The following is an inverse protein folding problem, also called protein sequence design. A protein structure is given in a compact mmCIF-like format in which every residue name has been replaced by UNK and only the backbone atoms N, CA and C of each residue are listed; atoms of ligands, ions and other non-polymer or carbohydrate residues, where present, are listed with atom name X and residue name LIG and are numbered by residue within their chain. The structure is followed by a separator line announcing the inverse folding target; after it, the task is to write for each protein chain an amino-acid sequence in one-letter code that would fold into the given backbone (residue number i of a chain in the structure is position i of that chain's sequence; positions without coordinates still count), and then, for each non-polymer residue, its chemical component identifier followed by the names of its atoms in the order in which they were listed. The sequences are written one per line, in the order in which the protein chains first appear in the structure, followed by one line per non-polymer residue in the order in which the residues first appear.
data_IF_452275915823
#
_entry.id   IF_452275915823
#
_cell.length_a   1.000
_cell.length_b   1.000
_cell.length_c   1.000
_cell.angle_alpha   90.00
_cell.angle_beta   90.00
_cell.angle_gamma   90.00
#
_symmetry.space_group_name_H-M   'P 1'
#
loop_
_entity.id
_entity.type
_entity.pdbx_description
1 polymer ?
#
# COMPACT_ATOMS: atom_id res chain seq x y z
N UNK A 1 2.26 17.79 21.26
CA UNK A 1 1.58 17.65 19.88
C UNK A 1 2.16 16.22 19.32
N UNK A 2 1.68 15.62 18.88
CA UNK A 2 1.76 14.27 18.89
C UNK A 2 2.41 14.55 17.15
N UNK A 3 3.86 14.63 16.93
CA UNK A 3 4.28 14.01 15.78
C UNK A 3 4.25 12.85 14.48
N UNK A 4 3.56 12.13 15.63
CA UNK A 4 3.35 10.50 14.67
C UNK A 4 3.86 10.30 13.25
N UNK A 5 2.46 10.91 12.91
CA UNK A 5 1.91 11.28 11.48
C UNK A 5 3.29 11.48 10.72
N UNK A 6 4.16 12.70 10.65
CA UNK A 6 4.95 13.20 10.43
C UNK A 6 6.30 11.86 10.24
N UNK A 7 6.51 11.67 11.50
CA UNK A 7 7.81 10.55 12.12
C UNK A 7 7.53 9.14 11.20
N UNK A 8 6.22 8.83 10.74
CA UNK A 8 6.14 7.92 9.59
C UNK A 8 6.15 7.92 8.15
N UNK A 9 5.96 9.40 7.46
CA UNK A 9 6.35 9.85 6.28
C UNK A 9 8.01 9.90 6.37
N UNK A 10 8.43 10.44 6.81
CA UNK A 10 10.21 10.26 6.78
C UNK A 10 10.79 8.81 7.10
N UNK A 11 10.11 7.82 7.69
CA UNK A 11 10.75 6.62 7.93
C UNK A 11 10.43 6.08 6.84
N UNK A 12 9.19 5.84 6.16
CA UNK A 12 8.86 5.25 5.01
C UNK A 12 9.54 6.01 3.49
N UNK A 13 9.82 6.89 3.99
CA UNK A 13 10.74 7.58 2.77
C UNK A 13 11.71 7.19 2.22
N UNK A 14 12.96 7.29 4.00
CA UNK A 14 14.09 6.17 3.93
C UNK A 14 14.38 5.28 4.20
N UNK A 15 13.49 4.41 4.32
CA UNK A 15 13.14 3.01 4.13
C UNK A 15 13.25 2.83 2.79
N UNK A 16 12.55 3.71 1.75
CA UNK A 16 12.14 3.29 0.70
C UNK A 16 13.57 3.90 -0.43
N UNK A 17 14.15 5.09 0.02
CA UNK A 17 15.57 5.62 -0.55
C UNK A 17 16.43 4.28 -0.45
N UNK A 18 16.30 3.47 0.62
CA UNK A 18 17.55 2.63 1.07
C UNK A 18 17.43 1.30 0.16
N UNK A 19 15.87 0.90 0.05
CA UNK A 19 15.36 -0.18 -0.68
C UNK A 19 15.31 -0.04 -2.43
N UNK A 20 16.20 0.80 -2.88
CA UNK A 20 16.61 1.22 -4.18
C UNK A 20 18.09 0.51 -4.99
N UNK A 21 18.82 0.24 -3.79
CA UNK A 21 20.19 -0.42 -3.80
C UNK A 21 20.06 -2.00 -3.44
N UNK A 22 20.40 -3.03 -4.66
CA UNK A 22 20.22 -4.25 -4.39
C UNK A 22 21.32 -4.91 -2.78
N UNK A 23 22.11 -4.04 -3.30
CA UNK A 23 22.86 -4.78 -1.75
C UNK A 23 22.54 -4.59 -0.25
N UNK A 24 21.45 -3.92 -0.28
CA UNK A 24 20.46 -3.88 0.63
C UNK A 24 19.40 -5.03 1.10
N UNK A 25 19.19 -5.94 -0.16
CA UNK A 25 18.15 -6.98 -0.13
C UNK A 25 18.37 -7.72 1.01
N UNK A 26 19.64 -8.14 1.17
CA UNK A 26 19.71 -8.71 2.63
C UNK A 26 19.28 -8.14 4.09
N UNK A 27 19.80 -6.73 4.17
CA UNK A 27 18.86 -6.16 4.94
C UNK A 27 17.14 -6.13 5.63
N UNK A 28 16.92 -5.69 4.46
CA UNK A 28 15.44 -6.20 4.20
C UNK A 28 14.68 -7.75 4.86
N UNK A 29 15.59 -8.81 4.39
CA UNK A 29 15.29 -10.33 4.70
C UNK A 29 15.68 -10.13 6.01
N UNK A 30 16.54 -9.60 6.54
CA UNK A 30 17.15 -10.18 7.64
C UNK A 30 16.59 -9.28 9.31
N UNK A 31 15.97 -8.25 8.81
CA UNK A 31 15.73 -7.12 9.97
C UNK A 31 14.21 -6.71 10.49
N UNK A 32 13.38 -8.11 9.73
CA UNK A 32 11.48 -7.85 10.12
C UNK A 32 11.00 -6.84 9.14
N UNK A 33 12.28 -5.76 8.79
CA UNK A 33 11.42 -4.40 8.12
C UNK A 33 10.37 -4.79 7.11
N UNK A 34 10.64 -6.20 6.01
CA UNK A 34 9.05 -6.10 5.34
C UNK A 34 7.94 -6.51 6.46
N UNK A 35 7.85 -7.24 7.37
CA UNK A 35 7.12 -7.67 8.20
C UNK A 35 6.24 -6.52 8.22
N UNK A 36 7.19 -5.71 9.39
CA UNK A 36 6.27 -4.41 9.81
C UNK A 36 5.74 -3.69 8.54
N UNK A 37 6.48 -3.32 7.86
CA UNK A 37 5.81 -2.91 6.49
C UNK A 37 4.73 -3.93 6.40
N UNK A 38 4.48 -4.93 6.21
CA UNK A 38 2.89 -5.01 5.81
C UNK A 38 2.00 -5.15 7.33
N UNK A 39 2.00 -5.28 8.24
CA UNK A 39 1.68 -4.84 9.44
C UNK A 39 1.14 -3.42 9.12
N UNK A 40 2.16 -2.21 8.89
CA UNK A 40 1.36 -1.02 8.79
C UNK A 40 0.46 -1.15 7.44
N UNK A 41 0.50 -1.72 6.14
CA UNK A 41 -0.75 -2.15 5.21
C UNK A 41 -1.97 -2.37 5.89
N UNK A 42 -2.06 -3.43 6.60
CA UNK A 42 -3.39 -3.77 7.25
C UNK A 42 -3.61 -2.50 8.18
N UNK A 43 -2.77 -1.89 8.79
CA UNK A 43 -3.53 -0.74 9.99
C UNK A 43 -4.21 -0.05 9.02
N UNK A 44 -3.31 0.67 8.04
CA UNK A 44 -3.35 1.31 6.97
C UNK A 44 -5.23 1.14 6.11
N UNK A 45 -5.23 -0.25 5.65
CA UNK A 45 -6.42 -0.51 5.29
C UNK A 45 -7.66 -0.57 5.83
N UNK A 46 -7.30 -0.38 7.33
CA UNK A 46 -8.53 -0.77 8.70
C UNK A 46 -8.90 0.92 8.66
N UNK A 47 -7.97 1.82 8.73
CA UNK A 47 -8.11 3.23 8.98
C UNK A 47 -8.98 4.04 7.27
N UNK A 48 -8.18 3.38 6.04
CA UNK A 48 -8.95 3.73 5.14
C UNK A 48 -10.39 3.30 5.04
N UNK A 49 -10.50 2.21 5.21
CA UNK A 49 -12.66 1.66 5.13
C UNK A 49 -12.75 1.96 6.45
N UNK A 50 -12.65 2.47 7.01
CA UNK A 50 -13.46 3.10 8.26
C UNK A 50 -13.66 4.79 8.16
N UNK A 51 -12.76 5.53 7.55
CA UNK A 51 -13.19 6.53 7.25
C UNK A 51 -13.92 6.45 5.68
N UNK A 52 -13.89 5.43 5.04
CA UNK A 52 -15.42 5.65 4.11
C UNK A 52 -16.30 5.28 4.71
N UNK A 53 -16.51 3.82 5.59
CA UNK A 53 -17.96 3.93 6.29
C UNK A 53 -18.52 4.98 6.82
N UNK A 54 -17.59 5.91 7.00
CA UNK A 54 -18.22 7.39 7.70
C UNK A 54 -18.74 8.05 6.60
N UNK A 55 -18.54 8.03 5.45
CA UNK A 55 -19.36 9.21 4.81
C UNK A 55 -20.98 8.57 4.13
N UNK A 56 -20.76 7.13 4.53
CA UNK A 56 -22.55 6.70 3.97
C UNK A 56 -23.64 7.42 5.22
N UNK A 57 -23.16 7.87 6.00
CA UNK A 57 -23.47 8.28 7.51
C UNK A 57 -24.05 10.08 6.85
N UNK A 58 -23.59 10.24 5.69
CA UNK A 58 -24.21 11.78 5.27
C UNK A 58 -23.25 13.16 5.98
N UNK A 59 -22.21 12.79 6.68
CA UNK A 59 -21.18 14.08 6.72
C UNK A 59 -19.44 14.11 6.35
N UNK A 60 -19.47 15.16 5.21
CA UNK A 60 -18.30 15.93 4.55
C UNK A 60 -17.08 15.13 5.23
N UNK A 61 -16.34 14.18 4.92
CA UNK A 61 -15.17 13.58 5.33
C UNK A 61 -13.62 13.97 4.68
N UNK A 62 -13.87 13.97 3.69
CA UNK A 62 -12.52 14.05 2.87
C UNK A 62 -11.88 15.35 3.26
N UNK A 63 -12.26 16.32 4.02
CA UNK A 63 -11.17 17.28 4.94
C UNK A 63 -11.23 17.31 6.20
N UNK A 64 -11.79 16.37 7.11
CA UNK A 64 -11.32 16.27 8.30
C UNK A 64 -10.68 15.24 9.20
N UNK A 65 -10.55 13.93 8.75
CA UNK A 65 -8.98 13.83 9.10
C UNK A 65 -7.83 14.17 8.20
N UNK A 66 -7.26 14.86 9.34
CA UNK A 66 -6.11 15.72 8.50
C UNK A 66 -4.95 14.64 8.08
N UNK A 67 -4.78 13.70 8.36
CA UNK A 67 -3.80 12.33 8.37
C UNK A 67 -3.58 11.80 6.94
N UNK A 68 -5.20 11.25 6.39
CA UNK A 68 -5.13 10.53 5.06
C UNK A 68 -4.07 10.90 4.01
N UNK A 69 -3.73 12.06 4.03
CA UNK A 69 -2.70 12.62 3.35
C UNK A 69 -1.70 11.99 3.36
N UNK A 70 -0.97 11.65 4.54
CA UNK A 70 0.04 11.73 5.45
C UNK A 70 0.09 10.19 5.06
N UNK A 71 -0.79 9.23 5.33
CA UNK A 71 -1.38 8.17 5.14
C UNK A 71 -1.39 7.43 3.94
N UNK A 72 -1.22 7.78 2.73
CA UNK A 72 -1.63 7.56 1.57
C UNK A 72 0.15 7.68 1.28
N UNK A 73 0.94 8.94 1.93
CA UNK A 73 2.40 8.82 1.31
C UNK A 73 2.89 8.07 1.92
N UNK A 74 2.84 7.16 3.20
CA UNK A 74 3.70 6.78 3.82
C UNK A 74 3.74 5.37 3.11
N UNK A 75 2.33 5.14 2.45
CA UNK A 75 1.80 3.64 1.85
C UNK A 75 2.91 3.54 0.10
N UNK A 76 2.64 4.66 -0.35
CA UNK A 76 3.08 4.84 -1.33
C UNK A 76 4.61 4.36 -1.20
N UNK A 77 5.33 4.89 -0.53
CA UNK A 77 6.78 4.62 -0.33
C UNK A 77 6.66 3.30 0.09
N UNK A 78 5.66 2.42 1.22
CA UNK A 78 6.48 1.49 1.79
C UNK A 78 6.17 0.51 0.87
N UNK A 79 4.78 0.16 0.15
CA UNK A 79 4.85 -0.21 -0.88
C UNK A 79 6.03 -0.26 -2.28
N UNK A 80 5.85 0.80 -2.57
CA UNK A 80 7.00 1.25 -3.31
C UNK A 80 8.73 0.31 -2.79
N UNK A 81 8.70 0.20 -1.52
CA UNK A 81 10.07 -0.25 -1.33
C UNK A 81 10.33 -1.99 -1.37
N UNK A 82 8.58 -2.74 -0.59
CA UNK A 82 8.26 -3.94 -1.26
C UNK A 82 8.97 -4.32 -2.48
N UNK A 83 7.99 -3.45 -3.09
CA UNK A 83 7.96 -3.82 -4.89
C UNK A 83 9.52 -3.25 -5.33
N UNK A 84 10.40 -2.57 -5.22
CA UNK A 84 12.17 -2.34 -5.08
C UNK A 84 12.73 -3.76 -4.89
N UNK A 85 12.49 -4.37 -3.68
CA UNK A 85 13.54 -5.36 -3.46
C UNK A 85 12.73 -6.58 -4.14
N UNK A 86 11.18 -6.52 -4.22
CA UNK A 86 11.04 -7.84 -5.07
C UNK A 86 11.75 -8.13 -6.48
N UNK A 87 12.30 -7.94 -6.94
CA UNK A 87 12.88 -7.76 -8.17
C UNK A 87 13.73 -9.06 -7.46
N UNK A 88 14.69 -9.15 -6.41
CA UNK A 88 15.43 -10.24 -6.19
C UNK A 88 14.26 -11.80 -5.34
N UNK A 89 14.24 -12.61 -6.25
CA UNK A 89 14.13 -13.93 -5.18
C UNK A 89 13.92 -14.44 -4.19
N UNK A 90 15.01 -14.43 -3.61
CA UNK A 90 14.83 -14.60 -2.04
C UNK A 90 13.79 -13.91 -1.16
N UNK A 91 13.34 -12.25 -1.82
CA UNK A 91 12.86 -11.39 -0.94
C UNK A 91 11.16 -11.66 -1.34
N UNK A 92 11.28 -11.84 -2.38
CA UNK A 92 9.64 -12.60 -3.02
C UNK A 92 9.11 -14.05 -2.14
N UNK A 93 10.71 -14.77 -2.03
CA UNK A 93 9.82 -16.25 -0.76
C UNK A 93 9.44 -15.50 0.39
N UNK A 94 10.43 -14.45 0.87
CA UNK A 94 10.03 -13.97 2.66
C UNK A 94 8.70 -13.14 2.55
N UNK A 95 8.74 -12.80 1.30
CA UNK A 95 7.56 -11.84 1.24
C UNK A 95 6.00 -12.97 1.28
N UNK A 96 5.96 -13.68 0.24
CA UNK A 96 5.27 -15.10 0.31
C UNK A 96 4.67 -15.67 1.55
N UNK A 97 6.50 -15.65 2.44
CA UNK A 97 5.92 -16.63 3.52
C UNK A 97 5.35 -16.26 4.46
N UNK A 98 5.30 -14.15 4.63
CA UNK A 98 5.02 -13.34 5.65
C UNK A 98 3.60 -12.95 4.86
N UNK A 99 2.66 -13.86 4.19
CA UNK A 99 1.45 -13.83 3.40
C UNK A 99 1.13 -11.86 2.48
N UNK A 100 2.66 -11.65 2.19
CA UNK A 100 1.92 -10.18 1.47
C UNK A 100 1.13 -10.67 0.70
N UNK A 101 0.48 -11.38 -0.49
CA UNK A 101 -0.11 -11.62 -1.22
C UNK A 101 -1.74 -11.12 -0.54
N UNK A 102 -1.86 -11.98 0.41
CA UNK A 102 -3.07 -11.82 1.07
C UNK A 102 -3.62 -10.20 1.55
N UNK A 103 -2.44 -10.08 2.66
CA UNK A 103 -2.44 -8.69 3.00
C UNK A 103 -2.38 -7.45 1.88
N UNK A 104 -1.45 -7.68 1.11
CA UNK A 104 -1.60 -6.19 -0.45
C UNK A 104 -2.97 -6.57 -0.80
N UNK A 105 -3.81 -7.68 -0.58
CA UNK A 105 -5.23 -7.81 -1.22
C UNK A 105 -6.34 -6.98 -0.82
N UNK A 106 -6.04 -7.03 0.55
CA UNK A 106 -7.04 -6.29 1.84
C UNK A 106 -6.84 -4.30 1.17
N UNK A 107 -5.63 -4.33 1.55
CA UNK A 107 -4.56 -3.34 0.85
C UNK A 107 -5.69 -1.98 -0.24
N UNK A 108 -5.47 -3.45 -1.43
CA UNK A 108 -5.66 -2.70 -2.96
C UNK A 108 -7.52 -2.98 -2.82
N UNK A 109 -7.95 -3.76 -2.18
CA UNK A 109 -9.19 -3.85 -2.11
C UNK A 109 -10.13 -2.26 -1.53
N UNK A 110 -8.95 -1.55 0.01
CA UNK A 110 -9.77 -0.67 0.42
C UNK A 110 -9.45 0.55 0.08
N UNK A 111 -8.04 0.51 -0.84
CA UNK A 111 -8.02 2.07 -2.11
C UNK A 111 -8.56 1.89 -2.74
N UNK A 112 -8.97 0.67 -3.93
CA UNK A 112 -10.26 0.88 -5.14
C UNK A 112 -11.35 1.51 -4.11
N UNK A 113 -11.95 0.87 -3.24
CA UNK A 113 -12.93 1.36 -2.37
C UNK A 113 -12.83 2.93 -2.45
N UNK A 114 -11.51 3.52 -1.65
CA UNK A 114 -11.20 4.72 -1.41
C UNK A 114 -11.47 5.60 -3.02
N UNK A 115 -10.90 5.43 -3.89
CA UNK A 115 -10.81 5.84 -5.31
C UNK A 115 -12.19 5.83 -5.30
N UNK A 116 -13.32 4.43 -5.42
CA UNK A 116 -14.73 4.91 -5.72
C UNK A 116 -15.59 5.93 -5.13
N UNK A 117 -14.88 5.92 -3.79
CA UNK A 117 -15.99 7.11 -3.21
C UNK A 117 -15.66 8.32 -3.45
N UNK A 118 -14.00 8.57 -4.17
CA UNK A 118 -13.48 9.81 -4.26
C UNK A 118 -13.91 10.14 -5.94
N UNK A 119 -14.00 9.31 -6.78
CA UNK A 119 -14.86 9.16 -8.05
C UNK A 119 -16.26 9.55 -7.80
N UNK A 120 -17.14 9.22 -7.02
CA UNK A 120 -18.36 9.35 -6.89
C UNK A 120 -18.64 10.91 -6.62
N UNK A 121 -18.07 11.65 -6.59
CA UNK A 121 -18.34 13.02 -5.64
C UNK A 121 -18.91 13.43 -7.40
N UNK A 122 -18.16 13.20 -8.45
CA UNK A 122 -19.04 13.70 -9.68
C UNK A 122 -20.65 14.82 -10.34
N UNK A 123 -21.38 13.49 -9.31
CA UNK A 123 -22.69 13.98 -9.63
C UNK A 123 -23.68 14.73 -8.90
N UNK A 124 -22.58 15.17 -7.17
CA UNK A 124 -23.18 16.04 -6.35
C UNK A 124 -22.37 17.64 -6.07
N UNK A 125 -22.81 18.46 -6.00
CA UNK A 125 -22.14 19.39 -5.71
C UNK A 125 -21.65 19.12 -3.83
N UNK A 126 -20.60 18.59 -3.99
CA UNK A 126 -19.81 18.05 -2.73
C UNK A 126 -18.26 18.56 -3.08
N UNK A 127 -17.35 19.26 -2.48
CA UNK A 127 -15.73 19.72 -2.75
C UNK A 127 -15.37 18.24 -3.09
N UNK A 128 -14.37 18.22 -4.85
CA UNK A 128 -13.81 17.30 -5.37
C UNK A 128 -12.45 17.17 -3.88
N UNK A 129 -12.20 15.80 -4.04
CA UNK A 129 -10.90 15.06 -3.42
C UNK A 129 -9.55 16.11 -3.45
N UNK A 130 -9.28 16.37 -2.47
CA UNK A 130 -7.90 16.90 -3.35
C UNK A 130 -6.83 16.61 -4.08
N UNK A 131 -6.59 17.12 -5.11
CA UNK A 131 -6.06 16.24 -6.51
C UNK A 131 -5.09 15.22 -5.90
N UNK A 132 -3.75 15.47 -4.61
CA UNK A 132 -3.19 14.78 -4.37
C UNK A 132 -3.56 13.88 -3.72
N UNK A 133 -4.52 13.61 -3.34
CA UNK A 133 -4.69 12.37 -2.62
C UNK A 133 -5.46 11.11 -3.58
N UNK A 134 -6.08 11.39 -4.66
CA UNK A 134 -6.46 10.97 -5.92
C UNK A 134 -4.82 10.61 -6.45
N UNK A 135 -3.82 11.06 -6.77
CA UNK A 135 -2.79 11.00 -7.11
C UNK A 135 -1.98 9.74 -6.64
N UNK A 136 -2.08 10.15 -5.13
CA UNK A 136 -1.25 9.03 -4.28
C UNK A 136 -1.88 8.03 -4.48
N UNK A 137 -3.51 7.75 -4.25
CA UNK A 137 -3.87 6.80 -4.11
C UNK A 137 -3.98 5.35 -5.36
N UNK A 138 -3.77 6.03 -7.01
CA UNK A 138 -3.39 5.98 -8.39
C UNK A 138 -2.16 5.49 -8.00
N UNK A 139 -1.18 6.02 -7.71
CA UNK A 139 0.13 5.49 -7.09
C UNK A 139 0.52 4.24 -6.12
N UNK A 140 -0.39 4.33 -5.61
CA UNK A 140 -0.17 3.09 -4.61
C UNK A 140 -0.74 1.69 -5.39
N UNK A 141 -2.21 1.77 -5.97
CA UNK A 141 -2.65 0.70 -6.93
C UNK A 141 -1.24 0.59 -8.01
N UNK A 142 -0.60 1.17 -8.63
CA UNK A 142 -0.26 0.89 -9.79
C UNK A 142 1.17 -0.02 -9.05
N UNK A 143 1.59 0.68 -7.69
CA UNK A 143 2.77 -0.08 -6.85
C UNK A 143 2.55 -0.95 -6.60
N UNK A 144 1.30 -1.43 -5.92
CA UNK A 144 0.63 -2.62 -5.14
C UNK A 144 1.08 -4.08 -6.05
N UNK A 145 -0.45 -3.56 -7.64
CA UNK A 145 0.08 -4.39 -8.62
C UNK A 145 1.19 -4.73 -9.08
N UNK A 146 1.81 -3.66 -9.24
CA UNK A 146 3.49 -4.30 -9.85
C UNK A 146 4.08 -5.11 -8.97
N UNK A 147 3.92 -5.06 -7.52
CA UNK A 147 4.49 -6.06 -6.73
C UNK A 147 3.95 -7.11 -6.77
N UNK A 148 2.15 -7.58 -6.77
CA UNK A 148 1.71 -8.94 -6.94
C UNK A 148 1.98 -9.60 -7.92
N UNK A 149 2.50 -8.68 -8.83
CA UNK A 149 2.97 -9.11 -10.44
C UNK A 149 4.18 -9.90 -10.01
N UNK A 150 5.38 -9.46 -9.63
CA UNK A 150 6.73 -9.56 -9.01
C UNK A 150 6.63 -11.32 -8.42
N UNK A 151 5.19 -11.05 -7.50
CA UNK A 151 4.91 -12.23 -6.46
C UNK A 151 3.91 -13.21 -7.01
N UNK A 152 3.39 -13.49 -8.46
CA UNK A 152 2.48 -14.00 -8.99
C UNK A 152 3.45 -14.75 -10.20
N UNK A 153 4.38 -14.33 -10.54
CA UNK A 153 5.52 -14.53 -11.36
C UNK A 153 6.46 -15.66 -10.72
N UNK A 154 6.12 -15.81 -9.32
CA UNK A 154 7.35 -17.14 -9.23
C UNK A 154 7.17 -18.52 -9.79
N UNK A 155 7.94 -19.06 -10.09
CA UNK A 155 7.80 -20.28 -10.95
C UNK A 155 7.31 -21.50 -10.39
N UNK A 156 6.82 -21.38 -9.22
CA UNK A 156 6.59 -22.44 -8.21
C UNK A 156 5.02 -22.28 -8.52
N UNK A 157 4.41 -21.40 -8.47
CA UNK A 157 3.10 -21.07 -8.69
C UNK A 157 2.77 -21.21 -10.58
N UNK A 158 3.64 -20.79 -11.40
CA UNK A 158 3.27 -21.43 -13.07
C UNK A 158 2.79 -22.38 -13.37
N UNK A 159 3.66 -23.86 -12.19
CA UNK A 159 3.44 -25.10 -12.08
C UNK A 159 1.22 -24.99 -12.08
N UNK A 160 0.87 -24.35 -11.34
CA UNK A 160 -0.46 -24.28 -10.48
C UNK A 160 -1.10 -23.62 -12.16
N UNK A 161 -1.02 -22.93 -12.22
CA UNK A 161 -1.09 -22.11 -13.58
C UNK A 161 -1.08 -23.22 -14.77
N UNK A 162 -0.39 -23.80 -15.27
CA UNK A 162 -0.25 -24.73 -16.34
C UNK A 162 0.07 -26.21 -16.21
N UNK A 163 -0.18 -26.85 -15.11
CA UNK A 163 -0.25 -28.22 -14.56
C UNK A 163 -1.85 -28.80 -14.69
N UNK A 164 -2.69 -27.98 -15.07
CA UNK A 164 -3.64 -29.05 -14.65
C UNK A 164 -3.65 -30.20 -16.33
N UNK A 165 -3.44 -31.71 -15.65
CA UNK A 165 -3.53 -32.52 -16.46
C UNK A 165 -3.73 -33.71 -15.87
#
# INVERSE_FOLDING_TARGET
MDNAPRNLFYLTKSVYQTSREFENDELFISSEILETILEFCDAAAVEIESSIKLEDAGENLIHRKSGMGTILSSLVYAVGCMKNVSESEKVQNALCGAGAVARLTVLLRAVVTLCAAMGAVGDRPRPRPAPENWERALKLLAQATGLLRNLGLQKRWAGAFVGGK
#
